data_IF_373785920413
#
_entry.id   IF_373785920413
#
_cell.length_a   1.000
_cell.length_b   1.000
_cell.length_c   1.000
_cell.angle_alpha   90.00
_cell.angle_beta   90.00
_cell.angle_gamma   90.00
#
_symmetry.space_group_name_H-M   'P 1'
#
loop_
_entity.id
_entity.type
_entity.pdbx_description
1 polymer ?
#
# COMPACT_ATOMS: atom_id res chain seq x y z
N UNK A 1 -14.50 3.70 -13.15
CA UNK A 1 -14.63 2.57 -11.85
C UNK A 1 -12.71 3.16 -11.90
N UNK A 2 -12.31 3.83 -10.04
CA UNK A 2 -11.01 4.03 -9.38
C UNK A 2 -10.70 2.94 -8.89
N UNK A 3 -9.95 2.42 -9.22
CA UNK A 3 -9.03 1.15 -8.41
C UNK A 3 -8.44 0.91 -7.06
N UNK A 4 -9.25 0.62 -5.97
CA UNK A 4 -8.86 0.40 -5.12
C UNK A 4 -7.99 -0.52 -4.24
N UNK A 5 -6.79 -0.49 -3.73
CA UNK A 5 -5.59 -1.35 -3.25
C UNK A 5 -5.51 -1.36 -1.29
N UNK A 6 -5.49 -1.94 -1.04
CA UNK A 6 -5.35 -2.46 0.46
C UNK A 6 -4.04 -2.26 0.70
N UNK A 7 -3.77 -1.90 1.46
CA UNK A 7 -2.20 -1.91 2.30
C UNK A 7 -1.72 -1.32 4.00
N UNK A 8 -0.57 -1.94 4.21
CA UNK A 8 -0.51 -1.18 5.77
C UNK A 8 0.51 -0.09 5.52
N UNK A 9 0.05 0.85 6.65
CA UNK A 9 1.13 1.56 6.98
C UNK A 9 2.51 1.75 7.23
N UNK A 10 3.17 1.89 6.73
CA UNK A 10 4.43 1.70 7.45
C UNK A 10 5.38 2.93 7.85
N UNK A 11 5.52 3.95 7.19
CA UNK A 11 6.09 5.02 7.38
C UNK A 11 4.49 6.39 7.91
N UNK A 12 4.49 7.14 9.17
CA UNK A 12 4.17 8.04 9.73
C UNK A 12 5.17 9.33 9.46
N UNK A 13 6.24 9.54 9.54
CA UNK A 13 7.06 10.61 9.54
C UNK A 13 7.12 12.36 8.89
N UNK A 14 5.99 12.20 7.58
CA UNK A 14 6.16 13.42 6.90
C UNK A 14 4.57 13.55 7.49
N UNK A 15 4.75 15.11 7.23
CA UNK A 15 3.20 15.55 7.18
C UNK A 15 2.67 15.35 6.09
N UNK A 16 1.40 15.15 6.11
CA UNK A 16 0.14 15.07 5.35
C UNK A 16 0.50 13.73 4.56
N UNK A 17 1.36 13.15 4.37
CA UNK A 17 1.88 12.17 3.67
C UNK A 17 2.28 10.70 4.22
N UNK A 18 1.80 9.42 3.88
CA UNK A 18 1.71 8.53 4.29
C UNK A 18 2.58 7.25 3.34
N UNK A 19 3.88 6.54 4.17
CA UNK A 19 3.91 6.29 3.49
C UNK A 19 3.73 4.15 3.59
N UNK A 20 2.83 3.83 2.14
CA UNK A 20 2.33 2.60 2.61
C UNK A 20 2.44 1.60 1.85
N UNK A 21 2.57 -0.10 2.07
CA UNK A 21 3.30 -0.90 1.63
C UNK A 21 2.07 -2.18 1.58
N UNK A 22 2.27 -2.08 -0.23
CA UNK A 22 1.26 -3.19 -0.88
C UNK A 22 1.88 -4.08 -1.20
N UNK A 23 1.56 -5.49 -0.63
CA UNK A 23 1.94 -6.48 -0.85
C UNK A 23 0.96 -7.32 -1.98
N UNK A 24 1.22 -8.21 -2.55
CA UNK A 24 0.35 -8.52 -3.69
C UNK A 24 1.14 -10.18 -4.04
N UNK A 25 0.27 -11.00 -4.10
CA UNK A 25 0.87 -12.65 -4.48
C UNK A 25 0.22 -12.67 -5.79
N UNK A 26 1.52 -13.64 -6.61
CA UNK A 26 1.42 -13.64 -8.24
C UNK A 26 2.40 -14.99 -8.41
N UNK A 27 1.39 -15.74 -9.23
CA UNK A 27 2.26 -16.75 -9.41
C UNK A 27 3.54 -16.44 -10.81
N UNK A 28 4.39 -16.69 -10.81
CA UNK A 28 5.76 -16.68 -11.92
C UNK A 28 5.23 -17.32 -13.54
N UNK A 29 4.97 -16.11 -14.34
CA UNK A 29 4.75 -16.71 -15.69
C UNK A 29 4.88 -18.34 -15.90
N UNK A 30 6.39 -18.18 -16.24
CA UNK A 30 7.20 -19.53 -16.38
C UNK A 30 6.67 -20.72 -15.63
N UNK A 31 7.06 -20.43 -14.33
CA UNK A 31 7.55 -21.73 -13.45
C UNK A 31 6.04 -22.09 -12.76
N UNK A 32 5.44 -21.11 -12.68
CA UNK A 32 4.18 -21.19 -11.42
C UNK A 32 4.33 -21.25 -10.09
N UNK A 33 5.63 -21.09 -9.26
CA UNK A 33 6.14 -20.56 -8.28
C UNK A 33 4.99 -19.60 -8.02
N UNK A 34 4.72 -19.68 -6.87
CA UNK A 34 4.05 -18.80 -5.58
C UNK A 34 4.78 -17.91 -4.91
N UNK A 35 4.42 -16.02 -5.86
CA UNK A 35 5.75 -15.30 -5.37
C UNK A 35 5.23 -14.21 -4.41
N UNK A 36 5.77 -13.42 -3.39
CA UNK A 36 5.04 -12.03 -3.02
C UNK A 36 5.81 -10.79 -3.39
N UNK A 37 5.15 -9.82 -4.15
CA UNK A 37 5.76 -8.99 -4.59
C UNK A 37 5.09 -7.79 -3.76
N UNK A 38 6.25 -6.59 -3.06
CA UNK A 38 5.86 -5.58 -2.34
C UNK A 38 5.69 -4.19 -3.37
N UNK A 39 4.95 -3.28 -3.28
CA UNK A 39 5.27 -2.31 -3.64
C UNK A 39 4.67 -0.96 -2.54
N UNK A 40 5.72 -0.18 -2.01
CA UNK A 40 5.73 1.27 -1.27
C UNK A 40 4.95 2.25 -2.27
N UNK A 41 4.09 2.86 -1.64
CA UNK A 41 3.13 4.17 -2.24
C UNK A 41 3.25 5.28 -1.25
N UNK A 42 3.28 6.43 -1.51
CA UNK A 42 3.05 8.08 -0.91
C UNK A 42 2.01 7.99 -1.29
N UNK A 43 1.18 8.22 0.48
CA UNK A 43 -0.12 8.44 -0.22
C UNK A 43 -0.44 10.04 0.39
N UNK A 44 -1.35 10.65 0.40
CA UNK A 44 -2.06 11.72 0.77
C UNK A 44 -2.76 11.71 2.23
N UNK A 45 -2.93 12.12 3.31
CA UNK A 45 -4.00 11.87 4.39
C UNK A 45 -3.57 13.28 4.81
N UNK A 46 -4.65 14.08 4.88
CA UNK A 46 -4.83 15.43 5.27
C UNK A 46 -4.87 15.54 6.84
N UNK A 47 -5.54 14.52 7.08
CA UNK A 47 -6.10 15.00 8.46
C UNK A 47 -5.32 13.86 9.47
N UNK A 48 -3.74 13.29 8.77
CA UNK A 48 -2.67 12.14 9.43
C UNK A 48 -3.55 11.15 10.58
N UNK A 49 -4.81 11.30 10.40
CA UNK A 49 -5.10 10.11 11.16
C UNK A 49 -5.02 8.77 10.85
N UNK A 50 -3.88 7.81 10.15
CA UNK A 50 -3.94 7.27 9.59
C UNK A 50 -2.63 6.29 10.48
N UNK A 51 -2.34 5.22 11.45
CA UNK A 51 -1.12 5.48 12.32
C UNK A 51 -0.45 4.47 11.58
N UNK A 52 0.88 4.46 11.97
CA UNK A 52 1.89 2.97 11.39
C UNK A 52 1.38 2.18 12.11
N UNK A 53 1.32 0.87 11.48
CA UNK A 53 0.53 -0.52 11.29
C UNK A 53 -0.86 -0.48 11.13
N UNK A 54 -1.48 0.60 10.69
CA UNK A 54 -3.01 0.36 10.40
C UNK A 54 -3.47 -0.18 8.90
N UNK A 55 -4.47 -0.98 8.47
CA UNK A 55 -4.85 -1.27 7.27
C UNK A 55 -5.56 -0.61 6.93
N UNK A 56 -5.12 0.24 5.42
CA UNK A 56 -5.49 1.43 4.63
C UNK A 56 -6.09 1.04 2.86
N UNK A 57 -6.95 1.65 3.10
CA UNK A 57 -7.18 1.08 1.70
C UNK A 57 -7.00 2.59 0.84
N UNK A 58 -6.16 2.22 -0.46
CA UNK A 58 -5.37 3.30 -1.37
C UNK A 58 -6.51 3.30 -2.56
N UNK A 59 -6.91 4.57 -2.69
CA UNK A 59 -7.74 4.97 -4.07
C UNK A 59 -6.25 5.56 -5.04
N UNK A 60 -6.30 4.79 -6.45
CA UNK A 60 -6.04 5.89 -7.46
C UNK A 60 -6.54 7.10 -7.55
N UNK A 61 -6.07 8.77 -6.95
CA UNK A 61 -6.92 9.86 -7.18
C UNK A 61 -6.11 10.24 -8.36
#
# INVERSE_FOLDING_TARGET
>A
MRKKLRGTVIGDKNDKTRVVEIKRVYKHSKYGKVLNKTKKLHCHDEKNISVAGDTVVVAET
#
